data_IF_769342902236
#
_entry.id   IF_769342902236
#
_cell.length_a   1.000
_cell.length_b   1.000
_cell.length_c   1.000
_cell.angle_alpha   90.00
_cell.angle_beta   90.00
_cell.angle_gamma   90.00
#
_symmetry.space_group_name_H-M   'P 1'
#
loop_
_entity.id
_entity.type
_entity.pdbx_description
1 polymer ?
#
# COMPACT_ATOMS: atom_id res chain seq x y z
N UNK A 1 -5.35 -11.56 -9.88
CA UNK A 1 -4.09 -11.15 -11.32
C UNK A 1 -3.76 -9.98 -11.66
N UNK A 2 -4.89 -8.83 -11.75
CA UNK A 2 -4.38 -7.44 -12.33
C UNK A 2 -3.48 -6.67 -10.87
N UNK A 3 -2.97 -7.45 -9.61
CA UNK A 3 -2.67 -6.64 -8.78
C UNK A 3 -1.18 -6.25 -8.64
N UNK A 4 -0.48 -6.26 -9.66
CA UNK A 4 0.72 -5.57 -9.76
C UNK A 4 1.10 -4.30 -10.07
N UNK A 5 0.82 -4.18 -11.32
CA UNK A 5 0.90 -2.79 -12.41
C UNK A 5 -0.52 -2.12 -12.90
N UNK A 6 -1.52 -2.78 -13.51
CA UNK A 6 -2.60 -2.30 -14.22
C UNK A 6 -3.20 -1.19 -13.17
N UNK A 7 -3.59 -1.70 -12.02
CA UNK A 7 -4.60 -0.53 -10.88
C UNK A 7 -3.87 0.60 -10.99
N UNK A 8 -2.44 -0.23 -9.96
CA UNK A 8 -1.86 0.97 -9.11
C UNK A 8 -1.17 1.58 -10.16
N UNK A 9 -0.84 1.72 -11.42
CA UNK A 9 -0.58 2.66 -12.19
C UNK A 9 -1.55 3.56 -12.65
N UNK A 10 -3.02 2.79 -12.92
CA UNK A 10 -4.23 3.75 -13.50
C UNK A 10 -4.42 4.64 -12.28
N UNK A 11 -4.20 4.13 -11.06
CA UNK A 11 -4.89 5.14 -10.30
C UNK A 11 -3.86 5.93 -10.01
N UNK A 12 -2.63 5.91 -9.71
CA UNK A 12 -1.46 6.91 -9.43
C UNK A 12 -1.68 8.09 -10.80
N UNK A 13 -1.62 7.46 -12.13
CA UNK A 13 -2.12 8.68 -13.24
C UNK A 13 -3.17 9.75 -12.68
N UNK A 14 -4.60 8.96 -11.92
CA UNK A 14 -5.60 9.84 -11.03
C UNK A 14 -4.58 10.91 -10.43
N UNK A 15 -4.49 10.15 -9.39
CA UNK A 15 -4.19 10.90 -8.51
C UNK A 15 -3.10 11.85 -8.62
N UNK A 16 -1.85 12.15 -9.71
CA UNK A 16 -1.26 13.03 -10.49
C UNK A 16 -1.75 14.10 -10.63
N UNK A 17 -2.90 13.68 -11.68
CA UNK A 17 -4.11 14.67 -12.24
C UNK A 17 -4.99 15.35 -11.32
N UNK A 18 -4.37 15.33 -10.14
CA UNK A 18 -5.47 15.50 -8.45
C UNK A 18 -6.72 15.07 -8.24
N UNK A 19 -6.94 13.90 -8.90
CA UNK A 19 -7.78 12.72 -7.79
C UNK A 19 -7.14 12.50 -6.41
N UNK A 20 -8.53 12.27 -5.42
CA UNK A 20 -8.20 12.28 -4.08
C UNK A 20 -8.05 10.46 -4.28
N UNK A 21 -6.87 9.85 -4.27
CA UNK A 21 -6.84 8.23 -4.00
C UNK A 21 -6.66 7.55 -2.84
N UNK A 22 -7.58 6.87 -2.28
CA UNK A 22 -7.53 6.40 -1.38
C UNK A 22 -7.20 4.91 -1.45
N UNK A 23 -6.13 4.43 -0.85
CA UNK A 23 -5.75 3.45 -1.34
C UNK A 23 -5.99 2.23 -0.07
N UNK A 24 -6.44 1.17 -0.14
CA UNK A 24 -6.81 0.32 0.61
C UNK A 24 -6.14 -0.91 0.96
N UNK A 25 -5.24 -1.29 2.31
CA UNK A 25 -4.19 -2.46 2.72
C UNK A 25 -4.58 -3.39 3.46
N UNK A 26 -4.54 -4.39 3.89
CA UNK A 26 -4.57 -5.68 4.78
C UNK A 26 -4.13 -5.78 5.79
N UNK A 27 -4.36 -5.79 6.93
CA UNK A 27 -3.82 -5.81 8.04
C UNK A 27 -2.87 -7.54 8.36
N UNK A 28 -3.54 -8.34 7.71
CA UNK A 28 -2.82 -9.53 7.32
C UNK A 28 -2.48 -9.91 6.36
N UNK A 29 -2.10 -9.07 5.17
CA UNK A 29 -0.95 -9.40 4.34
C UNK A 29 -0.61 -8.19 3.38
N UNK A 30 0.57 -8.09 3.86
CA UNK A 30 1.47 -7.30 3.14
C UNK A 30 1.09 -6.94 1.29
N UNK A 31 1.07 -5.32 1.09
CA UNK A 31 0.87 -5.14 -0.69
C UNK A 31 2.49 -5.92 -0.85
N UNK A 32 2.30 -6.49 -2.21
CA UNK A 32 3.26 -7.34 -2.89
C UNK A 32 4.64 -6.29 -3.15
N UNK A 33 4.45 -5.21 -3.62
CA UNK A 33 5.60 -4.17 -3.57
C UNK A 33 6.27 -3.46 -2.43
N UNK A 34 5.74 -3.99 -1.28
CA UNK A 34 6.33 -3.29 -0.31
C UNK A 34 7.80 -4.25 0.22
N UNK A 35 7.87 -5.43 -0.68
CA UNK A 35 8.64 -6.38 -0.26
C UNK A 35 10.16 -6.30 -1.28
N UNK A 36 9.45 -6.33 -2.61
CA UNK A 36 10.02 -5.96 -3.41
C UNK A 36 11.04 -4.65 -4.17
N UNK A 37 12.14 -5.47 -5.02
CA UNK A 37 13.31 -4.18 -5.07
C UNK A 37 13.54 -3.02 -3.85
N UNK A 38 13.94 -3.58 -2.89
CA UNK A 38 14.15 -3.08 -1.46
C UNK A 38 15.67 -2.63 -2.24
N UNK A 39 15.76 -1.44 -1.89
CA UNK A 39 17.20 -0.55 -1.68
C UNK A 39 18.81 -1.29 -0.86
N UNK A 40 19.46 -2.17 -1.84
CA UNK A 40 20.36 -3.02 -1.32
C UNK A 40 19.99 -4.40 -0.24
N UNK A 41 18.75 -4.78 -0.74
CA UNK A 41 18.55 -5.84 -0.04
C UNK A 41 17.97 -5.77 1.37
N UNK A 42 18.58 -4.71 1.73
CA UNK A 42 18.37 -4.08 3.42
C UNK A 42 17.01 -4.30 3.29
N UNK A 43 17.04 -5.63 4.70
CA UNK A 43 15.67 -6.35 4.91
C UNK A 43 15.74 -5.87 7.12
N UNK A 44 16.48 -5.14 7.30
CA UNK A 44 16.61 -4.42 8.71
C UNK A 44 15.72 -3.74 9.03
N UNK A 45 15.16 -3.44 10.42
CA UNK A 45 14.06 -2.40 10.53
C UNK A 45 12.88 -2.60 9.87
N UNK A 46 12.12 -2.28 9.12
CA UNK A 46 10.87 -1.59 8.70
C UNK A 46 11.24 -1.87 7.29
N UNK A 47 11.24 -3.13 7.17
CA UNK A 47 11.83 -3.73 5.77
C UNK A 47 10.49 -3.28 4.35
N UNK A 48 9.39 -3.56 4.68
CA UNK A 48 8.22 -3.66 4.23
C UNK A 48 8.37 -1.93 3.82
N UNK A 49 8.33 -1.04 4.30
CA UNK A 49 8.87 0.83 4.03
C UNK A 49 10.22 0.99 3.52
N UNK A 50 10.82 -0.11 2.74
CA UNK A 50 11.39 0.14 1.66
C UNK A 50 11.92 -0.34 0.19
N UNK A 51 10.22 -0.61 0.20
CA UNK A 51 10.38 -0.98 -1.20
C UNK A 51 10.13 -0.32 -2.74
N UNK A 52 11.01 0.26 -3.12
CA UNK A 52 11.01 1.13 -4.21
C UNK A 52 9.61 1.11 -5.23
N UNK A 53 9.22 0.13 -5.76
CA UNK A 53 8.43 -0.28 -6.64
C UNK A 53 6.94 0.38 -5.58
N UNK A 54 6.97 -0.25 -4.63
CA UNK A 54 5.72 0.82 -3.97
C UNK A 54 5.53 1.98 -4.00
N UNK A 55 7.20 2.89 -3.29
CA UNK A 55 6.77 4.18 -3.64
C UNK A 55 6.64 4.82 -4.63
N UNK A 56 7.25 3.93 -5.78
CA UNK A 56 6.87 4.67 -7.58
C UNK A 56 5.07 4.39 -7.80
N UNK A 57 4.37 3.48 -7.42
CA UNK A 57 3.12 3.00 -7.79
C UNK A 57 2.39 3.90 -6.93
N UNK A 58 2.34 4.19 -5.44
CA UNK A 58 1.60 4.73 -4.78
C UNK A 58 1.64 6.36 -3.94
N UNK A 59 2.66 6.92 -4.45
CA UNK A 59 2.94 8.30 -4.82
C UNK A 59 0.98 8.89 -4.97
N UNK A 60 0.78 10.27 -4.27
CA UNK A 60 0.30 11.38 -4.54
C UNK A 60 -1.46 10.46 -4.05
N UNK A 61 -1.29 9.27 -2.94
CA UNK A 61 -2.42 8.12 -2.69
C UNK A 61 -2.22 8.70 -1.47
N UNK A 62 -3.71 8.62 -0.68
CA UNK A 62 -3.58 8.67 0.83
C UNK A 62 -3.49 6.98 0.99
N UNK A 63 -3.14 6.56 2.19
CA UNK A 63 -2.86 4.94 2.81
C UNK A 63 -4.04 4.40 4.16
N UNK A 64 -4.66 3.81 3.79
CA UNK A 64 -5.58 3.20 4.86
C UNK A 64 -5.82 1.70 4.95
N UNK A 65 -5.20 1.02 6.17
CA UNK A 65 -4.85 -0.16 6.50
C UNK A 65 -6.18 -1.03 7.22
N UNK A 66 -6.57 -1.76 6.61
CA UNK A 66 -8.02 -2.25 7.51
C UNK A 66 -8.33 -4.11 7.46
N UNK A 67 -8.54 -4.46 8.63
CA UNK A 67 -8.97 -5.56 8.58
C UNK A 67 -10.45 -5.94 8.08
N UNK A 68 -10.48 -6.52 6.81
CA UNK A 68 -11.84 -7.08 6.43
C UNK A 68 -12.81 -8.23 6.88
N UNK A 69 -12.05 -8.88 7.46
CA UNK A 69 -11.88 -9.96 8.23
C UNK A 69 -13.44 -10.23 9.26
N UNK A 70 -13.38 -8.34 9.93
CA UNK A 70 -14.33 -8.42 11.19
C UNK A 70 -15.24 -7.39 10.51
N UNK A 71 -16.49 -7.47 9.67
CA UNK A 71 -17.03 -7.21 9.30
C UNK A 71 -18.40 -6.53 10.54
N UNK A 72 -18.25 -4.80 10.63
CA UNK A 72 -19.14 -4.50 11.33
C UNK A 72 -18.54 -3.92 12.66
N UNK A 73 -17.61 -3.86 13.20
CA UNK A 73 -16.65 -3.14 14.03
C UNK A 73 -15.86 -2.08 13.19
N UNK A 74 -16.81 -0.96 13.36
CA UNK A 74 -16.18 0.73 13.17
C UNK A 74 -15.03 0.56 13.71
N UNK A 75 -13.65 1.58 13.14
CA UNK A 75 -12.45 1.70 13.28
C UNK A 75 -12.12 1.53 14.72
N UNK A 76 -11.61 0.53 15.30
CA UNK A 76 -10.56 0.41 16.20
C UNK A 76 -9.45 1.00 16.01
N UNK A 77 -8.65 1.83 16.44
CA UNK A 77 -7.27 2.24 15.98
C UNK A 77 -6.42 1.08 17.14
N UNK A 78 -5.91 0.31 16.16
CA UNK A 78 -5.30 -0.63 16.82
C UNK A 78 -3.77 0.20 17.16
N UNK A 79 -3.48 0.49 18.32
CA UNK A 79 -2.63 0.75 19.14
C UNK A 79 -1.48 -0.36 19.38
N UNK A 80 -0.67 -0.42 18.80
CA UNK A 80 0.54 -0.89 18.75
C UNK A 80 1.89 -0.33 18.45
#
# INVERSE_FOLDING_TARGET
>A
MGQLIAIPFSMKMLADMGAQVIRLESTGRLESYRSDSVYKNDISGEFWNKGANFYEQNRNKLGVTLDLSRPGKGWESSKN
#
